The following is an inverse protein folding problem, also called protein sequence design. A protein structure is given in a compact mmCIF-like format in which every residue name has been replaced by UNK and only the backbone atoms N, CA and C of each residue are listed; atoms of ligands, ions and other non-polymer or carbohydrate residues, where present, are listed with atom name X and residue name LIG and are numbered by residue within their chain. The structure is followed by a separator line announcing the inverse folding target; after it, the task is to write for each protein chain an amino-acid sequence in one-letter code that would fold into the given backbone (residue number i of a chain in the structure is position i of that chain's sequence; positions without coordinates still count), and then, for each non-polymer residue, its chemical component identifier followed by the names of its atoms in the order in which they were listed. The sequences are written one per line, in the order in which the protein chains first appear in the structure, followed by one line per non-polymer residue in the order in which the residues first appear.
data_IF_592635749933
#
_entry.id   IF_592635749933
#
_cell.length_a   1.000
_cell.length_b   1.000
_cell.length_c   1.000
_cell.angle_alpha   90.00
_cell.angle_beta   90.00
_cell.angle_gamma   90.00
#
_symmetry.space_group_name_H-M   'P 1'
#
loop_
_entity.id
_entity.type
_entity.pdbx_description
1 polymer ?
#
# COMPACT_ATOMS: atom_id res chain seq x y z
N UNK A 1 13.66 2.68 11.80
CA UNK A 1 13.27 1.84 10.78
C UNK A 1 12.14 1.87 10.42
N UNK A 2 11.08 1.66 9.85
CA UNK A 2 9.62 1.47 9.13
C UNK A 2 9.01 0.12 9.60
N UNK A 3 8.13 0.03 10.28
CA UNK A 3 7.34 -1.20 10.54
C UNK A 3 5.53 -0.80 9.94
N UNK A 4 5.24 -1.47 10.02
CA UNK A 4 3.49 -2.07 9.28
C UNK A 4 2.67 -3.10 10.25
N UNK A 5 1.62 -2.24 10.41
CA UNK A 5 0.90 -3.24 11.08
C UNK A 5 -0.53 -3.27 10.33
N UNK A 6 -0.75 -4.81 10.29
CA UNK A 6 -2.63 -5.29 9.27
C UNK A 6 -3.48 -5.28 10.27
N UNK A 7 -4.46 -4.81 10.38
CA UNK A 7 -5.55 -5.08 11.32
C UNK A 7 -6.90 -4.87 10.14
N UNK A 8 -7.68 -5.45 10.70
CA UNK A 8 -9.37 -5.70 10.08
C UNK A 8 -9.98 -4.35 11.18
N UNK A 9 -10.50 -3.26 10.21
CA UNK A 9 -11.03 -1.99 10.94
C UNK A 9 -12.82 -2.47 10.90
N UNK A 10 -13.31 -1.90 12.11
CA UNK A 10 -14.74 -1.87 12.08
C UNK A 10 -15.46 -0.79 11.32
N UNK A 11 -16.01 -1.25 10.35
CA UNK A 11 -16.20 -0.88 8.86
C UNK A 11 -17.72 -0.74 8.94
N UNK A 12 -18.40 0.97 8.79
CA UNK A 12 -20.02 0.80 8.74
C UNK A 12 -20.04 0.83 7.32
N UNK A 13 -21.51 0.58 7.06
CA UNK A 13 -21.91 0.42 5.57
C UNK A 13 -21.64 1.40 4.91
N UNK A 14 -21.54 3.24 5.25
CA UNK A 14 -21.69 3.71 4.61
C UNK A 14 -19.80 4.16 4.31
N UNK A 15 -18.88 3.87 5.22
CA UNK A 15 -17.73 3.34 5.37
C UNK A 15 -16.90 3.05 4.02
N UNK A 16 -18.06 1.58 4.26
CA UNK A 16 -17.18 0.54 2.72
C UNK A 16 -17.45 1.20 1.93
N UNK A 17 -18.82 1.72 1.21
CA UNK A 17 -19.52 2.32 0.03
C UNK A 17 -18.33 3.40 -0.04
N UNK A 18 -17.69 4.25 0.63
CA UNK A 18 -16.98 5.43 0.60
C UNK A 18 -15.21 4.48 0.06
N UNK A 19 -14.59 3.59 0.77
CA UNK A 19 -13.85 2.93 -0.02
C UNK A 19 -13.75 1.90 -1.04
N UNK A 20 -14.61 1.60 -1.44
CA UNK A 20 -15.49 1.14 -2.61
C UNK A 20 -15.26 1.72 -3.59
N UNK A 21 -15.92 3.08 -3.33
CA UNK A 21 -15.64 4.10 -4.32
C UNK A 21 -14.45 5.02 -4.61
N UNK A 22 -14.06 4.52 -3.57
CA UNK A 22 -11.97 5.34 -4.05
C UNK A 22 -11.59 4.13 -4.87
N UNK A 23 -11.90 2.61 -4.22
CA UNK A 23 -10.99 1.61 -5.04
C UNK A 23 -11.55 1.80 -6.54
N UNK A 24 -13.02 1.89 -6.88
CA UNK A 24 -13.31 2.04 -7.93
C UNK A 24 -12.83 3.05 -8.75
N UNK A 25 -12.82 4.73 -8.44
CA UNK A 25 -11.81 5.60 -9.04
C UNK A 25 -10.63 5.46 -9.46
N UNK A 26 -9.60 4.67 -8.06
CA UNK A 26 -8.28 4.41 -8.09
C UNK A 26 -8.23 3.37 -9.36
N UNK A 27 -9.00 2.22 -9.67
CA UNK A 27 -9.02 1.21 -10.38
C UNK A 27 -8.61 1.52 -11.63
N UNK A 28 -10.05 2.89 -12.43
CA UNK A 28 -10.17 2.70 -13.35
C UNK A 28 -9.19 3.67 -14.00
N UNK A 29 -8.89 4.88 -13.12
CA UNK A 29 -7.69 5.97 -13.48
C UNK A 29 -6.35 4.92 -13.75
N UNK A 30 -6.00 3.87 -12.89
CA UNK A 30 -4.64 2.91 -13.09
C UNK A 30 -5.16 2.49 -14.54
N UNK A 31 -6.01 1.66 -15.10
CA UNK A 31 -6.30 1.02 -16.46
C UNK A 31 -6.21 2.43 -17.05
N UNK A 32 -6.84 2.94 -17.40
CA UNK A 32 -6.95 4.40 -17.97
C UNK A 32 -5.32 4.59 -18.69
N UNK A 33 -4.62 5.22 -17.42
CA UNK A 33 -3.01 5.48 -17.67
C UNK A 33 -2.55 4.07 -17.90
N UNK A 34 -2.82 3.19 -17.20
CA UNK A 34 -1.68 1.91 -17.81
C UNK A 34 -1.98 1.11 -19.44
N UNK A 35 -3.30 1.56 -20.20
CA UNK A 35 -3.46 1.63 -21.58
C UNK A 35 -2.71 2.80 -22.49
N UNK A 36 -2.95 4.06 -22.10
CA UNK A 36 -1.83 5.03 -22.45
C UNK A 36 -0.10 4.62 -22.77
N UNK A 37 0.22 4.37 -21.18
CA UNK A 37 1.75 3.59 -20.97
C UNK A 37 2.34 2.37 -21.84
N UNK A 38 1.26 1.69 -22.37
CA UNK A 38 1.19 0.58 -23.10
C UNK A 38 1.40 0.77 -24.89
N UNK A 39 0.89 2.29 -25.33
CA UNK A 39 0.17 2.45 -26.57
C UNK A 39 1.59 3.26 -26.46
N UNK A 40 1.82 4.07 -25.97
CA UNK A 40 2.21 5.95 -26.46
C UNK A 40 3.64 5.50 -26.08
N UNK A 41 3.70 4.41 -24.67
CA UNK A 41 5.52 4.59 -23.99
C UNK A 41 5.03 4.75 -22.89
N UNK A 42 6.27 4.81 -21.77
CA UNK A 42 6.42 4.78 -20.56
C UNK A 42 6.76 6.28 -20.14
N UNK A 43 5.94 7.01 -19.17
CA UNK A 43 5.95 8.43 -18.65
C UNK A 43 6.66 8.23 -17.08
N UNK A 44 7.29 9.72 -16.86
CA UNK A 44 7.30 9.38 -15.96
C UNK A 44 6.42 10.02 -14.18
N UNK A 45 6.49 9.71 -13.17
CA UNK A 45 5.23 10.39 -12.43
C UNK A 45 4.45 11.73 -12.47
N UNK A 46 5.55 12.89 -13.00
CA UNK A 46 5.27 14.18 -13.29
C UNK A 46 4.45 13.98 -13.88
N UNK A 47 4.94 13.18 -15.07
CA UNK A 47 4.48 13.73 -16.96
C UNK A 47 2.90 13.02 -16.67
N UNK A 48 2.76 11.70 -16.16
CA UNK A 48 1.18 10.97 -15.61
C UNK A 48 0.91 12.18 -14.97
N UNK A 49 0.71 12.58 -14.01
CA UNK A 49 0.45 13.47 -13.42
C UNK A 49 -0.12 15.38 -14.36
N UNK A 50 0.94 15.34 -14.63
CA UNK A 50 0.36 16.75 -15.68
C UNK A 50 -0.55 16.16 -16.68
N UNK A 51 -0.66 15.28 -17.46
CA UNK A 51 -1.34 15.02 -18.15
C UNK A 51 -2.56 14.59 -18.06
N UNK A 52 -2.87 13.95 -16.93
CA UNK A 52 -4.03 12.86 -16.03
C UNK A 52 -4.55 13.71 -14.72
N UNK A 53 -3.77 14.76 -14.49
CA UNK A 53 -4.74 15.90 -13.01
C UNK A 53 -6.17 16.50 -12.92
N UNK A 54 -6.26 16.14 -14.89
CA UNK A 54 -7.93 17.05 -15.14
C UNK A 54 -8.64 15.66 -15.25
N UNK A 55 -8.66 14.10 -15.14
CA UNK A 55 -9.45 13.03 -15.45
C UNK A 55 -10.10 13.39 -14.65
N UNK A 56 -11.65 13.01 -14.93
CA UNK A 56 -12.50 12.97 -13.70
C UNK A 56 -12.58 12.06 -12.58
N UNK A 57 -12.02 11.13 -13.18
CA UNK A 57 -11.58 10.23 -11.98
C UNK A 57 -11.01 10.75 -10.32
N UNK A 58 -9.53 11.82 -10.88
CA UNK A 58 -8.68 12.44 -9.77
C UNK A 58 -9.53 13.19 -8.95
N UNK A 59 -10.99 13.70 -9.42
CA UNK A 59 -11.63 14.60 -8.04
C UNK A 59 -12.13 13.81 -7.17
N UNK A 60 -12.85 12.67 -7.47
CA UNK A 60 -12.91 11.72 -6.28
C UNK A 60 -11.81 10.94 -5.24
N UNK A 61 -10.27 11.73 -5.86
CA UNK A 61 -9.61 11.01 -5.22
C UNK A 61 -8.61 12.03 -4.80
N UNK A 62 -7.80 12.06 -3.48
CA UNK A 62 -7.12 13.25 -2.32
C UNK A 62 -6.21 13.36 -3.25
N UNK A 63 -5.25 14.56 -3.51
CA UNK A 63 -4.51 14.44 -4.17
C UNK A 63 -2.87 13.70 -4.00
N UNK A 64 -2.94 13.70 -2.44
CA UNK A 64 -2.19 12.93 -2.21
C UNK A 64 -2.24 11.19 -2.63
N UNK A 65 -3.43 10.66 -2.25
CA UNK A 65 -4.07 9.20 -2.68
C UNK A 65 -3.79 9.10 -4.19
N UNK A 66 -3.97 10.08 -5.14
CA UNK A 66 -3.54 10.08 -6.44
C UNK A 66 -2.48 9.87 -6.97
N UNK A 67 -1.74 10.60 -6.41
CA UNK A 67 -0.38 10.89 -6.65
C UNK A 67 0.47 9.22 -6.39
N UNK A 68 0.44 8.94 -5.29
CA UNK A 68 0.38 7.59 -4.74
C UNK A 68 0.19 6.18 -5.64
N UNK A 69 -1.04 6.99 -6.37
CA UNK A 69 -1.79 5.67 -7.63
C UNK A 69 -0.39 5.82 -8.80
N UNK A 70 -0.25 6.93 -8.90
CA UNK A 70 0.79 7.65 -10.07
C UNK A 70 1.86 6.83 -9.61
N UNK A 71 2.65 6.68 -8.75
CA UNK A 71 3.69 6.67 -8.01
C UNK A 71 3.75 4.46 -8.24
N UNK A 72 3.14 4.54 -7.52
CA UNK A 72 2.93 2.56 -7.58
C UNK A 72 2.72 2.28 -9.58
N UNK A 73 1.57 2.88 -10.00
CA UNK A 73 1.65 3.18 -12.12
C UNK A 73 3.29 2.97 -12.33
N UNK A 74 4.30 3.78 -12.13
CA UNK A 74 5.52 4.39 -12.62
C UNK A 74 6.64 3.19 -12.01
N UNK A 75 6.65 2.43 -10.79
CA UNK A 75 7.01 1.55 -10.39
C UNK A 75 7.07 0.21 -10.85
N UNK A 76 5.47 -0.34 -11.14
CA UNK A 76 4.87 -1.36 -11.58
C UNK A 76 5.83 -1.50 -13.20
N UNK A 77 5.67 -0.37 -13.90
CA UNK A 77 6.26 -0.29 -15.15
C UNK A 77 8.33 -0.19 -15.12
N UNK A 78 8.32 0.62 -14.23
CA UNK A 78 10.14 0.20 -14.10
C UNK A 78 10.56 -1.00 -13.27
N UNK A 79 10.02 -1.84 -12.58
CA UNK A 79 10.01 -3.06 -12.48
C UNK A 79 9.91 -3.96 -13.23
N UNK A 80 8.95 -4.17 -14.49
CA UNK A 80 8.95 -4.59 -15.49
C UNK A 80 9.87 -4.47 -16.22
N UNK A 81 10.42 -3.39 -16.86
CA UNK A 81 12.09 -3.03 -17.60
C UNK A 81 13.18 -3.56 -16.91
N UNK A 82 12.99 -3.57 -15.68
CA UNK A 82 14.01 -4.18 -15.25
C UNK A 82 14.11 -5.97 -15.42
N UNK A 83 12.84 -6.14 -14.81
CA UNK A 83 12.97 -7.79 -15.09
C UNK A 83 13.20 -8.38 -16.31
N UNK A 84 12.78 -7.32 -17.22
CA UNK A 84 13.09 -7.93 -18.96
C UNK A 84 14.26 -7.65 -19.35
N UNK A 85 15.24 -6.42 -19.00
CA UNK A 85 16.72 -6.36 -18.68
C UNK A 85 17.48 -8.01 -18.05
N UNK A 86 16.95 -7.92 -17.03
CA UNK A 86 17.37 -9.29 -16.29
C UNK A 86 17.20 -10.71 -17.00
N UNK A 87 16.08 -11.16 -17.57
CA UNK A 87 15.56 -12.07 -18.16
C UNK A 87 16.34 -12.11 -19.41
N UNK A 88 16.99 -11.14 -20.22
CA UNK A 88 17.69 -11.13 -21.52
C UNK A 88 19.30 -11.61 -21.05
N UNK A 89 19.85 -11.28 -19.88
CA UNK A 89 20.96 -12.21 -19.36
C UNK A 89 21.21 -12.84 -18.89
N UNK A 90 19.66 -13.59 -17.82
CA UNK A 90 19.69 -14.91 -16.81
C UNK A 90 17.99 -15.50 -17.35
N UNK A 91 18.02 -15.91 -18.41
CA UNK A 91 16.74 -16.61 -18.69
C UNK A 91 16.12 -17.66 -17.90
N UNK A 92 16.88 -18.49 -17.83
CA UNK A 92 16.62 -19.74 -16.77
C UNK A 92 16.24 -19.39 -15.60
N UNK A 93 16.32 -18.30 -15.09
CA UNK A 93 15.63 -17.76 -13.68
C UNK A 93 14.67 -17.45 -13.62
N UNK A 94 13.60 -17.35 -14.62
CA UNK A 94 12.19 -17.16 -14.82
C UNK A 94 11.61 -18.47 -15.70
N UNK A 95 10.40 -18.54 -14.91
CA UNK A 95 9.43 -19.48 -15.27
C UNK A 95 8.69 -19.36 -16.79
N UNK A 96 8.84 -17.88 -16.76
CA UNK A 96 8.20 -17.48 -18.16
C UNK A 96 8.81 -15.86 -18.58
N UNK A 97 8.86 -15.57 -19.85
CA UNK A 97 8.87 -14.35 -20.25
C UNK A 97 8.14 -12.98 -18.93
N UNK A 98 9.02 -12.00 -18.54
CA UNK A 98 8.11 -10.97 -17.92
C UNK A 98 7.13 -9.89 -19.19
N UNK A 99 5.82 -10.05 -18.35
CA UNK A 99 4.73 -9.40 -18.76
C UNK A 99 4.54 -8.00 -18.24
N UNK A 100 3.99 -6.88 -19.44
CA UNK A 100 3.92 -5.56 -18.70
C UNK A 100 2.63 -5.78 -17.72
N UNK A 101 2.64 -4.95 -17.02
CA UNK A 101 1.64 -4.42 -15.78
C UNK A 101 0.58 -5.05 -15.90
N UNK A 102 -0.52 -5.83 -16.17
CA UNK A 102 -1.94 -6.17 -15.52
C UNK A 102 -3.18 -4.99 -15.64
N UNK A 103 -3.98 -4.73 -16.36
CA UNK A 103 -5.33 -4.30 -15.94
C UNK A 103 -5.48 -5.18 -14.57
N UNK A 104 -6.12 -3.88 -13.78
CA UNK A 104 -7.06 -4.02 -12.99
C UNK A 104 -8.63 -4.59 -13.14
N UNK A 105 -8.83 -5.68 -12.77
CA UNK A 105 -10.32 -5.66 -12.63
C UNK A 105 -11.23 -4.72 -11.72
N UNK A 106 -12.26 -3.81 -12.14
CA UNK A 106 -13.36 -3.05 -10.96
C UNK A 106 -13.76 -4.20 -10.22
N UNK A 107 -14.54 -5.27 -10.26
CA UNK A 107 -15.40 -5.84 -9.64
C UNK A 107 -15.31 -6.90 -8.91
N UNK A 108 -14.06 -7.67 -8.88
CA UNK A 108 -12.98 -9.12 -8.73
C UNK A 108 -11.65 -8.48 -7.86
N UNK A 109 -11.21 -7.73 -8.73
CA UNK A 109 -9.81 -6.54 -7.95
C UNK A 109 -9.46 -5.19 -7.78
N UNK A 110 -10.27 -5.53 -6.29
CA UNK A 110 -10.32 -4.00 -5.78
C UNK A 110 -9.14 -3.65 -5.74
N UNK A 111 -8.63 -2.36 -6.15
CA UNK A 111 -7.14 -1.92 -5.79
C UNK A 111 -7.25 -1.48 -4.47
N UNK A 112 -5.42 -1.38 -4.10
CA UNK A 112 -5.21 -0.61 -2.60
C UNK A 112 -5.29 1.07 -3.34
N UNK A 113 -5.88 1.79 -1.61
CA UNK A 113 -6.24 2.92 -1.82
C UNK A 113 -4.95 2.98 -0.73
N UNK A 114 -4.06 4.15 -1.26
CA UNK A 114 -3.17 4.89 0.04
C UNK A 114 -2.80 6.30 0.26
N UNK A 115 -3.30 6.46 1.38
CA UNK A 115 -3.38 7.35 2.11
C UNK A 115 -1.85 8.03 2.57
N UNK A 116 -1.12 9.32 2.33
CA UNK A 116 0.14 9.34 2.62
C UNK A 116 0.03 10.37 4.34
N UNK A 117 1.32 10.16 4.86
CA UNK A 117 0.81 11.24 6.27
C UNK A 117 0.09 12.14 6.38
N UNK A 118 0.47 13.24 5.06
CA UNK A 118 -0.40 14.71 4.99
C UNK A 118 -2.21 14.21 5.04
N UNK A 119 -2.19 13.24 4.62
CA UNK A 119 -3.85 12.75 4.37
C UNK A 119 -4.51 12.46 5.62
N UNK A 120 -3.34 12.07 6.83
CA UNK A 120 -3.89 11.13 7.72
C UNK A 120 -3.65 12.09 8.95
N UNK A 121 -4.41 11.55 10.41
CA UNK A 121 -4.40 12.44 11.09
C UNK A 121 -5.08 11.46 12.07
N UNK A 122 -4.26 11.41 13.56
CA UNK A 122 -4.68 10.71 14.65
C UNK A 122 -5.10 11.38 15.58
N UNK A 123 -5.90 11.27 16.34
CA UNK A 123 -6.32 11.96 17.52
C UNK A 123 -7.51 10.80 18.73
N UNK A 124 -6.93 11.15 20.30
CA UNK A 124 -7.57 10.06 21.22
C UNK A 124 -8.66 8.76 20.50
N UNK A 125 -7.71 8.03 19.48
CA UNK A 125 -8.15 6.65 19.64
C UNK A 125 -8.59 7.01 18.07
N UNK A 126 -8.96 7.97 17.45
CA UNK A 126 -9.95 8.02 16.24
C UNK A 126 -8.79 8.66 14.59
N UNK A 127 -8.81 7.77 13.92
CA UNK A 127 -7.98 7.87 12.63
C UNK A 127 -8.74 8.47 11.84
N UNK A 128 -8.31 9.48 11.07
CA UNK A 128 -9.27 10.53 10.48
C UNK A 128 -8.08 10.24 9.51
N UNK A 129 -9.44 9.91 7.83
CA UNK A 129 -8.03 9.75 6.34
C UNK A 129 -9.39 11.03 5.58
N UNK A 130 -8.20 11.85 5.50
CA UNK A 130 -8.63 13.08 4.16
C UNK A 130 -9.57 12.66 3.13
N UNK A 131 -10.42 13.24 2.41
CA UNK A 131 -11.12 12.85 1.26
C UNK A 131 -11.21 13.79 0.62
N UNK A 132 -11.61 14.00 -0.68
CA UNK A 132 -11.75 14.53 -1.90
C UNK A 132 -13.15 15.47 -1.86
N UNK A 133 -13.22 16.15 -2.30
CA UNK A 133 -14.24 17.51 -2.01
C UNK A 133 -15.54 16.70 -2.58
N UNK A 134 -15.30 16.09 -3.97
CA UNK A 134 -16.39 15.18 -4.59
C UNK A 134 -16.84 14.35 -3.62
N UNK A 135 -16.27 13.45 -3.18
CA UNK A 135 -16.53 12.38 -2.21
C UNK A 135 -17.07 12.86 -0.73
N UNK A 136 -16.72 14.02 -0.38
CA UNK A 136 -17.59 14.31 0.47
C UNK A 136 -18.57 14.85 0.95
N UNK A 137 -18.84 15.57 -0.86
CA UNK A 137 -19.66 16.03 -1.15
C UNK A 137 -21.01 14.68 -1.25
N UNK A 138 -20.78 13.95 -1.99
CA UNK A 138 -21.53 12.76 -2.38
C UNK A 138 -21.87 12.08 -1.28
N UNK A 139 -20.93 12.04 -0.21
CA UNK A 139 -21.42 11.16 0.89
C UNK A 139 -21.82 12.14 2.25
N UNK A 140 -22.09 13.33 1.56
CA UNK A 140 -22.25 13.93 2.93
C UNK A 140 -21.36 13.80 4.51
N UNK A 141 -19.97 13.58 4.34
CA UNK A 141 -18.93 13.50 5.11
C UNK A 141 -18.42 14.77 4.95
N UNK A 142 -17.31 14.62 6.62
CA UNK A 142 -16.22 15.73 6.42
C UNK A 142 -14.68 14.91 6.08
N UNK A 143 -14.52 13.59 6.83
CA UNK A 143 -13.53 12.44 6.63
C UNK A 143 -13.67 11.02 6.15
N UNK A 144 -13.31 10.04 6.31
CA UNK A 144 -13.12 8.44 6.57
C UNK A 144 -12.27 8.05 8.09
N UNK A 145 -13.40 8.12 8.96
CA UNK A 145 -12.66 7.96 10.64
C UNK A 145 -13.10 6.38 10.61
N UNK A 146 -11.75 5.94 11.66
CA UNK A 146 -11.81 4.72 12.43
C UNK A 146 -11.59 4.91 13.86
N UNK A 147 -12.30 4.03 15.03
CA UNK A 147 -12.14 4.13 16.02
C UNK A 147 -10.65 2.71 15.91
N UNK A 148 -9.93 3.07 16.83
CA UNK A 148 -8.75 2.29 17.58
C UNK A 148 -9.00 1.75 18.18
N UNK A 149 -8.45 0.60 18.71
CA UNK A 149 -8.93 0.17 19.69
C UNK A 149 -7.76 -0.03 20.25
N UNK A 150 -7.78 0.34 22.06
CA UNK A 150 -6.86 0.16 22.99
C UNK A 150 -5.65 -0.15 22.98
N UNK A 151 -5.49 -1.76 22.31
CA UNK A 151 -4.68 -2.32 22.37
C UNK A 151 -3.93 -2.13 20.75
N UNK A 152 -4.02 -1.42 20.17
CA UNK A 152 -3.70 -1.01 18.88
C UNK A 152 -3.08 0.39 19.26
N UNK A 153 -3.89 1.29 19.97
CA UNK A 153 -3.03 1.93 20.46
C UNK A 153 -1.92 2.19 21.22
N UNK A 154 -1.84 1.24 21.92
CA UNK A 154 -0.66 1.14 22.90
C UNK A 154 0.60 0.24 21.82
N UNK A 155 0.16 -0.40 20.62
CA UNK A 155 1.46 -0.87 20.20
C UNK A 155 2.18 -0.30 18.93
N UNK A 156 1.28 0.84 18.15
CA UNK A 156 1.98 1.40 17.04
C UNK A 156 1.93 2.75 17.74
N UNK A 157 2.82 3.08 17.25
CA UNK A 157 3.29 5.47 17.30
C UNK A 157 2.55 5.40 16.47
N UNK A 158 1.61 6.32 16.93
CA UNK A 158 0.11 7.33 15.88
C UNK A 158 0.66 8.68 15.39
N UNK A 159 1.68 8.75 15.91
CA UNK A 159 2.39 10.08 16.27
C UNK A 159 3.52 10.32 14.62
N UNK A 160 4.30 9.17 14.56
CA UNK A 160 4.83 8.42 13.91
C UNK A 160 4.26 7.60 12.14
N UNK A 161 3.38 7.78 11.63
CA UNK A 161 2.60 7.25 10.85
C UNK A 161 3.21 8.19 9.45
N UNK A 162 3.54 7.16 8.48
CA UNK A 162 3.89 7.42 7.61
C UNK A 162 2.84 7.09 6.36
N UNK A 163 1.93 6.16 6.18
CA UNK A 163 0.81 5.81 5.42
C UNK A 163 -0.51 4.97 6.31
N UNK A 164 -1.11 5.24 5.55
CA UNK A 164 -2.39 4.13 5.83
C UNK A 164 -2.62 3.62 4.43
N UNK A 165 -3.14 2.47 4.58
CA UNK A 165 -3.30 1.57 3.10
C UNK A 165 -4.78 0.99 3.27
N UNK A 166 -5.59 0.71 2.09
CA UNK A 166 -6.78 -0.39 2.18
C UNK A 166 -6.69 -1.09 1.32
N UNK A 167 -6.54 -2.58 1.77
CA UNK A 167 -6.20 -3.89 0.78
C UNK A 167 -7.16 -4.61 1.12
N UNK A 168 -7.53 -4.79 0.23
CA UNK A 168 -8.88 -5.81 -0.19
C UNK A 168 -8.40 -7.40 -0.13
N UNK A 169 -8.54 -8.03 0.90
CA UNK A 169 -8.44 -9.37 0.39
C UNK A 169 -9.59 -10.72 -0.44
N UNK A 170 -9.32 -11.15 -0.90
CA UNK A 170 -10.24 -11.84 -1.67
C UNK A 170 -10.76 -13.15 -1.09
N UNK A 171 -9.98 -13.96 -0.32
CA UNK A 171 -10.29 -15.04 0.13
C UNK A 171 -11.21 -14.76 1.22
N UNK A 172 -10.84 -13.79 1.97
CA UNK A 172 -11.85 -13.37 3.32
C UNK A 172 -12.93 -12.42 2.81
N UNK A 173 -13.00 -11.74 1.88
CA UNK A 173 -13.89 -11.02 1.35
C UNK A 173 -14.15 -9.73 1.94
N UNK A 174 -13.20 -9.03 2.77
CA UNK A 174 -13.20 -8.00 3.69
C UNK A 174 -11.93 -7.00 3.01
N UNK A 175 -11.66 -6.11 3.77
CA UNK A 175 -10.70 -5.24 3.33
C UNK A 175 -9.95 -4.59 4.78
N UNK A 176 -8.86 -4.94 4.68
CA UNK A 176 -7.51 -4.74 6.05
C UNK A 176 -7.20 -3.15 5.61
N UNK A 177 -6.54 -2.60 7.03
CA UNK A 177 -6.47 -1.33 7.03
C UNK A 177 -5.22 -1.78 7.40
N UNK A 178 -3.76 -1.16 6.56
CA UNK A 178 -2.66 -1.62 7.29
C UNK A 178 -1.86 0.03 7.53
N UNK A 179 -1.15 -0.02 8.32
CA UNK A 179 -0.38 1.41 8.93
C UNK A 179 0.95 1.19 9.19
N UNK A 180 1.16 2.30 8.62
CA UNK A 180 2.96 1.92 8.04
C UNK A 180 3.65 3.08 9.26
N UNK A 181 4.16 3.18 9.87
CA UNK A 181 5.05 3.85 10.52
C UNK A 181 6.76 4.21 11.73
N UNK A 182 7.21 5.06 11.48
CA UNK A 182 8.56 5.11 11.96
C UNK A 182 9.00 4.56 13.78
N UNK A 183 9.71 3.39 13.78
CA UNK A 183 9.96 3.07 14.98
C UNK A 183 11.59 3.31 15.23
N UNK A 184 12.03 3.91 16.01
CA UNK A 184 13.62 4.52 16.48
C UNK A 184 14.16 3.23 16.57
N UNK A 185 15.20 2.99 15.78
CA UNK A 185 15.90 1.61 16.46
C UNK A 185 16.49 1.68 17.88
N UNK A 186 16.22 0.76 18.54
CA UNK A 186 16.81 0.56 19.54
C UNK A 186 18.18 -0.11 19.07
N UNK A 187 19.27 0.69 20.02
CA UNK A 187 20.74 -0.13 20.14
C UNK A 187 20.76 -1.14 20.71
N UNK A 188 20.94 -1.91 20.34
CA UNK A 188 21.25 -3.53 20.78
C UNK A 188 22.59 -3.64 21.43
N UNK A 189 22.60 -3.54 22.60
CA UNK A 189 23.89 -3.58 22.94
C UNK A 189 24.03 -5.54 23.48
N UNK A 190 23.37 -6.16 22.65
CA UNK A 190 23.58 -7.41 23.15
C UNK A 190 24.01 -8.17 21.90
N UNK A 191 24.77 -8.76 22.60
CA UNK A 191 26.64 -9.67 21.96
C UNK A 191 26.29 -10.89 21.28
N UNK A 192 25.04 -11.28 21.93
CA UNK A 192 24.42 -12.80 21.50
C UNK A 192 23.74 -12.50 19.91
N UNK A 193 24.14 -13.41 19.20
CA UNK A 193 23.44 -13.57 17.61
C UNK A 193 22.69 -15.32 17.29
N UNK A 194 21.32 -14.85 17.40
CA UNK A 194 21.14 -16.19 17.08
C UNK A 194 20.47 -16.09 15.48
N UNK A 195 20.55 -17.38 14.71
CA UNK A 195 19.92 -17.20 13.46
C UNK A 195 18.38 -18.24 13.61
N UNK A 196 17.31 -18.48 13.05
CA UNK A 196 16.28 -19.22 12.81
C UNK A 196 15.99 -19.49 11.54
N UNK A 197 16.08 -20.85 11.38
CA UNK A 197 15.58 -21.59 9.69
C UNK A 197 14.95 -22.32 9.94
N UNK A 198 13.69 -21.81 9.03
CA UNK A 198 12.38 -22.55 9.18
C UNK A 198 12.44 -23.14 7.96
N UNK A 199 12.51 -24.76 8.46
CA UNK A 199 12.59 -26.11 7.20
C UNK A 199 11.32 -26.63 6.76
N UNK A 200 10.69 -27.55 5.96
CA UNK A 200 9.65 -28.59 5.78
C UNK A 200 9.74 -29.58 6.67
N UNK A 201 11.49 -30.20 7.19
CA UNK A 201 11.46 -31.13 7.52
C UNK A 201 11.59 -30.98 9.32
N UNK A 202 12.22 -29.74 10.11
CA UNK A 202 12.28 -28.95 11.01
C UNK A 202 11.22 -27.85 11.28
N UNK A 203 10.48 -27.77 11.95
CA UNK A 203 9.46 -26.54 11.81
C UNK A 203 10.45 -24.99 11.89
N UNK A 204 11.57 -25.40 13.23
CA UNK A 204 12.93 -24.11 12.80
C UNK A 204 13.74 -25.15 13.57
N UNK A 205 14.90 -24.23 13.18
CA UNK A 205 16.27 -24.61 13.67
C UNK A 205 16.78 -23.29 13.84
N UNK A 206 17.11 -23.51 15.16
CA UNK A 206 18.12 -22.02 15.70
C UNK A 206 19.52 -22.67 16.28
N UNK A 207 20.11 -21.61 16.03
CA UNK A 207 21.55 -21.66 15.55
C UNK A 207 22.05 -19.73 16.72
N UNK A 208 22.74 -20.21 17.56
CA UNK A 208 23.49 -19.54 18.64
C UNK A 208 24.73 -19.34 18.34
N UNK A 209 25.59 -17.73 18.33
CA UNK A 209 26.75 -17.92 18.43
C UNK A 209 27.16 -17.10 19.86
N UNK A 210 27.46 -17.76 20.94
CA UNK A 210 27.86 -17.51 22.02
C UNK A 210 28.90 -16.47 22.31
N UNK A 211 29.53 -15.08 22.08
CA UNK A 211 30.75 -14.65 21.68
C UNK A 211 31.19 -14.23 23.29
N UNK A 212 30.95 -15.75 24.40
CA UNK A 212 31.54 -15.35 25.39
C UNK A 212 32.73 -16.35 26.08
N UNK A 213 33.45 -17.27 24.58
CA UNK A 213 34.98 -17.48 24.50
C UNK A 213 35.55 -16.93 23.71
N UNK A 214 36.15 -16.05 23.91
CA UNK A 214 38.24 -15.85 23.43
C UNK A 214 38.54 -15.18 24.86
#
# INVERSE_FOLDING_TARGET
MKLSFKFKPSISKKQLEIVEELSYHTTKLYNIINYDLRENGVKTYYDIEKEYKSNWHCDFLHSHTRQQMFKVLEQNWKSYFASVKDFGINPTKYKAKPRPPKFKNTDKNKNEIIFTNLAIRYDNGLLKLSLSKAIKSLFNVESLNFEVSKKLQSIIDWNSLQQARFNYDKVQKCWYLIVIYKKEELENNKTNVGSIDLGLDNIATLTFKDVLNQ
#
